data_IF_241011879749
#
_entry.id   IF_241011879749
#
_cell.length_a   1.000
_cell.length_b   1.000
_cell.length_c   1.000
_cell.angle_alpha   90.00
_cell.angle_beta   90.00
_cell.angle_gamma   90.00
#
_symmetry.space_group_name_H-M   'P 1'
#
loop_
_entity.id
_entity.type
_entity.pdbx_description
1 polymer ?
#
# COMPACT_ATOMS: atom_id res chain seq x y z
N UNK A 1 -39.31 7.86 7.74
CA UNK A 1 -37.76 6.84 7.73
C UNK A 1 -37.82 6.26 8.71
N UNK A 2 -37.30 4.99 9.33
CA UNK A 2 -36.98 4.26 10.44
C UNK A 2 -35.81 4.62 10.14
N UNK A 3 -35.12 4.94 11.81
CA UNK A 3 -33.58 4.80 12.14
C UNK A 3 -33.08 3.75 11.67
N UNK A 4 -32.38 3.08 10.71
CA UNK A 4 -31.71 1.92 10.14
C UNK A 4 -30.57 2.30 9.86
N UNK A 5 -29.78 1.71 11.16
CA UNK A 5 -27.95 2.02 10.48
C UNK A 5 -27.26 1.00 9.74
N UNK A 6 -26.32 1.20 9.03
CA UNK A 6 -25.55 0.51 8.66
C UNK A 6 -24.42 -0.34 9.00
N UNK A 7 -24.51 -1.50 8.43
CA UNK A 7 -23.01 -2.32 8.92
C UNK A 7 -21.95 -1.93 8.80
N UNK A 8 -20.93 -1.79 9.68
CA UNK A 8 -19.35 -1.90 9.79
C UNK A 8 -19.11 -3.12 8.75
N UNK A 9 -17.74 -2.33 8.23
CA UNK A 9 -17.04 -3.41 7.34
C UNK A 9 -17.67 -3.72 5.89
N UNK A 10 -18.95 -3.04 5.38
CA UNK A 10 -19.42 -3.58 4.36
C UNK A 10 -18.65 -2.22 2.82
N UNK A 11 -18.05 -2.85 2.00
CA UNK A 11 -17.17 -2.03 0.62
C UNK A 11 -18.10 -1.51 -0.13
N UNK A 12 -17.92 -0.07 -0.35
CA UNK A 12 -18.32 0.55 -1.26
C UNK A 12 -18.51 -0.20 -2.51
N UNK A 13 -19.60 -0.88 -3.41
CA UNK A 13 -19.36 -1.28 -4.83
C UNK A 13 -19.60 -0.38 -5.50
N UNK A 14 -20.66 1.03 -5.61
CA UNK A 14 -20.50 2.03 -6.37
C UNK A 14 -19.12 2.74 -6.46
N UNK A 15 -18.99 3.01 -8.34
CA UNK A 15 -18.15 4.78 -8.67
C UNK A 15 -18.37 5.33 -7.59
N UNK A 16 -16.81 6.01 -7.01
CA UNK A 16 -17.08 6.80 -6.73
C UNK A 16 -16.89 7.96 -7.49
N UNK A 17 -17.58 9.06 -6.98
CA UNK A 17 -17.38 10.41 -7.84
C UNK A 17 -16.36 11.39 -8.02
N UNK A 18 -16.41 11.97 -8.89
CA UNK A 18 -14.81 12.69 -8.90
C UNK A 18 -14.40 13.08 -7.68
N UNK A 19 -15.65 14.14 -6.70
CA UNK A 19 -14.78 14.42 -5.82
C UNK A 19 -14.18 14.05 -4.55
N UNK A 20 -14.91 11.84 -4.43
CA UNK A 20 -14.47 11.29 -3.96
C UNK A 20 -13.38 10.69 -4.35
N UNK A 21 -13.25 10.54 -5.29
CA UNK A 21 -11.87 10.33 -6.12
C UNK A 21 -10.83 10.97 -5.60
N UNK A 22 -11.17 12.37 -5.83
CA UNK A 22 -10.25 13.61 -5.12
C UNK A 22 -9.78 13.05 -4.05
N UNK A 23 -10.65 13.15 -2.88
CA UNK A 23 -10.75 12.95 -1.60
C UNK A 23 -9.61 11.94 -1.14
N UNK A 24 -9.99 10.98 -1.68
CA UNK A 24 -9.47 9.48 -1.47
C UNK A 24 -8.04 9.43 -1.56
N UNK A 25 -8.28 9.94 -3.06
CA UNK A 25 -6.37 9.94 -3.49
C UNK A 25 -5.37 11.09 -2.81
N UNK A 26 -6.05 12.01 -2.50
CA UNK A 26 -5.38 13.11 -1.57
C UNK A 26 -4.82 12.67 -0.35
N UNK A 27 -6.33 11.62 0.42
CA UNK A 27 -5.67 10.71 1.56
C UNK A 27 -4.44 9.71 1.41
N UNK A 28 -5.01 9.18 0.23
CA UNK A 28 -3.83 7.65 0.31
C UNK A 28 -2.44 8.15 -0.60
N UNK A 29 -2.35 8.99 -1.60
CA UNK A 29 -0.91 9.66 -1.65
C UNK A 29 -0.05 9.54 -0.97
N UNK A 30 1.24 8.86 -0.30
CA UNK A 30 1.98 8.65 0.53
C UNK A 30 3.73 9.13 0.23
N UNK A 31 4.40 10.00 0.42
CA UNK A 31 5.84 9.74 0.19
C UNK A 31 6.41 8.65 0.38
N UNK A 32 7.35 7.36 -0.45
CA UNK A 32 8.05 6.37 -0.03
C UNK A 32 8.36 5.89 1.25
N UNK A 33 8.94 7.24 1.96
CA UNK A 33 9.54 7.27 3.02
C UNK A 33 8.22 6.89 3.99
N UNK A 34 7.52 7.38 4.08
CA UNK A 34 5.73 7.57 5.13
C UNK A 34 5.33 6.10 4.66
N UNK A 35 5.48 5.61 3.56
CA UNK A 35 5.02 4.56 3.34
C UNK A 35 5.37 3.22 3.49
N UNK A 36 7.09 3.32 3.71
CA UNK A 36 7.53 2.55 4.19
C UNK A 36 7.24 2.35 5.98
N UNK A 37 7.18 3.52 6.77
CA UNK A 37 6.88 3.31 7.97
C UNK A 37 5.50 3.05 8.71
N UNK A 38 4.33 3.11 7.58
CA UNK A 38 3.21 2.79 7.75
C UNK A 38 3.21 1.37 7.29
N UNK A 39 3.59 0.70 6.54
CA UNK A 39 3.83 -1.01 6.36
C UNK A 39 4.68 -1.30 7.76
N UNK A 40 5.43 -0.73 8.43
CA UNK A 40 6.81 -1.00 9.09
C UNK A 40 5.21 -1.15 10.66
N UNK A 41 4.01 -0.11 10.87
CA UNK A 41 3.58 -0.04 11.85
C UNK A 41 2.65 -1.76 11.38
N UNK A 42 2.15 -1.15 10.51
CA UNK A 42 0.90 -2.57 10.35
C UNK A 42 1.25 -4.14 10.37
N UNK A 43 2.57 -3.99 10.15
CA UNK A 43 3.52 -5.09 10.31
C UNK A 43 3.43 -5.53 11.96
N UNK A 44 4.07 -4.66 12.65
CA UNK A 44 3.73 -5.05 14.24
C UNK A 44 3.11 -4.86 14.53
N UNK A 45 1.92 -4.28 14.44
CA UNK A 45 0.86 -4.09 15.01
C UNK A 45 -0.42 -5.90 14.83
N UNK A 46 0.12 -6.17 13.56
CA UNK A 46 -0.37 -7.58 13.17
C UNK A 46 0.14 -8.70 13.88
N UNK A 47 1.38 -8.89 14.21
CA UNK A 47 2.08 -9.65 15.52
C UNK A 47 2.04 -11.34 15.08
N UNK A 48 2.42 -10.65 13.79
CA UNK A 48 2.28 -12.28 13.21
C UNK A 48 2.71 -13.60 13.61
N UNK A 49 3.77 -13.37 14.52
CA UNK A 49 4.38 -14.94 15.59
C UNK A 49 3.79 -15.19 16.48
N UNK A 50 2.98 -14.00 16.84
CA UNK A 50 2.44 -14.58 18.39
C UNK A 50 0.79 -14.61 18.15
N UNK A 51 0.38 -15.74 18.49
CA UNK A 51 -0.84 -16.46 18.58
C UNK A 51 -1.56 -16.62 17.70
N UNK A 52 -0.84 -16.49 16.44
CA UNK A 52 -1.07 -16.63 14.52
C UNK A 52 -1.39 -18.46 14.39
N UNK A 53 -2.35 -18.93 13.57
CA UNK A 53 -2.36 -19.80 12.70
C UNK A 53 -0.67 -20.18 12.16
N UNK A 54 -0.07 -18.67 11.86
CA UNK A 54 1.04 -19.19 11.11
C UNK A 54 2.12 -20.00 11.95
N UNK A 55 2.38 -18.76 13.35
CA UNK A 55 2.83 -19.66 14.49
C UNK A 55 2.56 -21.52 14.61
N UNK A 56 1.89 -21.56 14.40
CA UNK A 56 1.10 -23.01 14.70
C UNK A 56 1.49 -23.99 13.65
N UNK A 57 1.84 -23.42 12.57
CA UNK A 57 2.19 -24.05 11.42
C UNK A 57 4.19 -24.23 11.05
N UNK A 58 4.45 -23.27 12.58
CA UNK A 58 6.06 -23.53 12.23
C UNK A 58 6.45 -22.42 11.23
N UNK A 59 5.75 -21.64 10.89
CA UNK A 59 6.16 -20.48 9.94
C UNK A 59 6.50 -19.06 10.24
N UNK A 60 7.42 -18.45 10.05
CA UNK A 60 8.43 -17.22 11.05
C UNK A 60 8.45 -16.20 10.25
N UNK A 61 7.76 -15.39 10.07
CA UNK A 61 7.35 -13.94 9.45
C UNK A 61 8.43 -12.99 9.89
N UNK A 62 9.39 -12.82 9.24
CA UNK A 62 10.26 -11.62 9.23
C UNK A 62 9.48 -10.04 8.94
N UNK A 63 9.62 -9.62 10.47
CA UNK A 63 9.22 -8.68 10.83
C UNK A 63 9.85 -7.23 11.23
N UNK A 64 10.74 -7.49 11.52
CA UNK A 64 12.24 -6.48 11.47
C UNK A 64 12.47 -5.66 10.88
N UNK A 65 12.83 -6.04 9.54
CA UNK A 65 13.18 -5.08 8.70
C UNK A 65 12.57 -5.95 7.16
N UNK A 66 12.71 -4.93 6.21
CA UNK A 66 12.41 -5.13 4.79
C UNK A 66 13.75 -5.42 4.13
N UNK A 67 13.65 -6.44 3.33
CA UNK A 67 14.54 -6.88 2.18
C UNK A 67 15.56 -5.94 1.60
N UNK A 68 16.77 -6.08 1.85
CA UNK A 68 17.61 -5.20 0.83
C UNK A 68 18.46 -5.98 -0.33
N UNK A 69 17.50 -4.92 -1.31
CA UNK A 69 17.98 -5.81 -2.84
C UNK A 69 18.82 -5.26 -3.46
N UNK A 70 20.01 -5.30 -3.83
CA UNK A 70 20.70 -4.84 -4.93
C UNK A 70 20.16 -4.26 -6.00
N UNK A 71 20.00 -3.05 -6.46
CA UNK A 71 19.55 -2.41 -7.66
C UNK A 71 20.30 -1.58 -8.81
N UNK A 72 20.35 -1.41 -9.88
CA UNK A 72 20.88 -1.12 -11.19
C UNK A 72 20.38 0.03 -11.29
N UNK A 73 21.27 1.30 -11.51
CA UNK A 73 20.47 2.59 -11.88
C UNK A 73 20.86 2.80 -13.51
N UNK A 74 19.95 2.23 -14.48
CA UNK A 74 19.89 2.22 -16.17
C UNK A 74 20.45 3.73 -16.52
N UNK A 75 21.44 4.39 -17.33
CA UNK A 75 21.21 5.95 -17.83
C UNK A 75 20.08 5.99 -18.66
N UNK A 76 19.47 7.24 -19.04
CA UNK A 76 18.35 6.89 -19.77
C UNK A 76 18.90 7.24 -21.10
N UNK A 77 18.06 6.52 -21.69
CA UNK A 77 18.12 6.17 -23.67
C UNK A 77 18.45 7.64 -23.96
N UNK A 78 19.60 8.17 -24.88
CA UNK A 78 19.77 9.41 -25.90
C UNK A 78 18.55 9.72 -26.74
N UNK A 79 18.01 10.80 -27.12
CA UNK A 79 17.00 11.11 -27.89
C UNK A 79 17.89 11.67 -29.20
N UNK A 80 17.56 11.20 -30.22
CA UNK A 80 17.79 11.91 -31.04
C UNK A 80 16.66 12.80 -31.91
N UNK A 81 16.08 13.90 -32.30
CA UNK A 81 15.25 14.60 -32.52
C UNK A 81 15.75 14.37 -34.33
N UNK A 82 14.92 13.23 -34.79
CA UNK A 82 15.15 13.95 -36.28
C UNK A 82 14.49 14.71 -36.74
N UNK A 83 14.96 15.69 -37.26
CA UNK A 83 14.35 16.88 -38.04
C UNK A 83 13.96 16.03 -39.39
N UNK A 84 12.66 15.49 -39.31
CA UNK A 84 12.19 15.38 -40.91
C UNK A 84 11.59 16.96 -41.30
N UNK A 85 12.90 17.21 -42.40
CA UNK A 85 12.57 18.45 -43.32
C UNK A 85 11.72 17.68 -44.08
#
# INVERSE_FOLDING_TARGET
MELVAVDKGQPNLQALTTEQRTEATTKTIVQPDECYRIIQRVVHERRFNHGSYLQKLGVIVDVNEMLLIPGRILLSPEYRIVNLL
#
